data_IF_132718988270
#
_entry.id   IF_132718988270
#
_cell.length_a   1.000
_cell.length_b   1.000
_cell.length_c   1.000
_cell.angle_alpha   90.00
_cell.angle_beta   90.00
_cell.angle_gamma   90.00
#
_symmetry.space_group_name_H-M   'P 1'
#
loop_
_entity.id
_entity.type
_entity.pdbx_description
1 polymer ?
#
# COMPACT_ATOMS: atom_id res chain seq x y z
N UNK A 1 -19.09 -0.33 -25.40
CA UNK A 1 -17.31 -0.58 -24.68
C UNK A 1 -16.96 -0.74 -23.31
N UNK A 2 -15.67 -1.43 -23.09
CA UNK A 2 -15.12 -1.80 -21.80
C UNK A 2 -15.13 -0.56 -21.30
N UNK A 3 -15.15 -0.49 -19.58
CA UNK A 3 -14.96 0.69 -18.97
C UNK A 3 -13.38 0.75 -18.72
N UNK A 4 -12.85 1.95 -18.86
CA UNK A 4 -11.54 2.18 -18.83
C UNK A 4 -11.08 1.88 -16.85
N UNK A 5 -10.24 1.25 -16.70
CA UNK A 5 -9.53 1.63 -15.88
C UNK A 5 -8.37 1.55 -15.23
N UNK A 6 -8.06 2.60 -14.29
CA UNK A 6 -6.49 3.24 -13.89
C UNK A 6 -5.82 2.61 -13.14
N UNK A 7 -4.81 2.14 -13.50
CA UNK A 7 -3.79 1.93 -11.85
C UNK A 7 -2.70 2.75 -11.40
N UNK A 8 -2.78 3.05 -10.43
CA UNK A 8 -2.23 4.46 -10.37
C UNK A 8 -1.09 3.89 -9.11
N UNK A 9 0.11 4.07 -9.15
CA UNK A 9 0.93 4.20 -7.89
C UNK A 9 0.97 5.92 -7.00
N UNK A 10 1.89 5.83 -5.77
CA UNK A 10 1.13 6.95 -5.56
C UNK A 10 2.61 8.09 -5.33
N UNK A 11 3.75 7.24 -5.10
CA UNK A 11 4.90 8.10 -4.77
C UNK A 11 5.42 8.72 -6.01
N UNK A 12 5.87 10.11 -6.24
CA UNK A 12 6.30 10.58 -7.47
C UNK A 12 5.26 10.59 -8.80
N UNK A 13 3.98 10.01 -8.36
CA UNK A 13 3.26 9.46 -9.59
C UNK A 13 1.65 10.69 -8.91
N UNK A 14 0.97 10.07 -8.19
CA UNK A 14 -0.62 10.82 -7.49
C UNK A 14 0.27 11.87 -6.56
N UNK A 15 1.39 11.94 -5.70
CA UNK A 15 1.74 12.77 -4.65
C UNK A 15 3.49 13.34 -5.08
N UNK A 16 3.56 14.29 -4.97
CA UNK A 16 4.96 14.86 -5.33
C UNK A 16 5.15 14.89 -3.83
N UNK A 17 4.30 15.54 -3.01
CA UNK A 17 4.61 15.75 -1.75
C UNK A 17 4.02 14.82 -0.52
N UNK A 18 3.96 14.81 0.75
CA UNK A 18 2.99 14.24 1.62
C UNK A 18 1.65 15.18 1.80
N UNK A 19 1.73 16.54 1.28
CA UNK A 19 0.79 17.28 1.10
C UNK A 19 0.01 16.93 0.04
N UNK A 20 -0.06 16.30 -0.73
CA UNK A 20 -0.54 16.47 -1.99
C UNK A 20 -1.92 15.79 -1.89
N UNK A 21 -2.05 14.79 -0.42
CA UNK A 21 -2.76 13.65 -0.49
C UNK A 21 -4.15 13.94 -1.09
N UNK A 22 -4.83 15.27 -0.63
CA UNK A 22 -6.37 15.99 -0.85
C UNK A 22 -6.01 16.09 -2.33
N UNK A 23 -5.07 16.54 -2.90
CA UNK A 23 -5.63 17.21 -4.69
C UNK A 23 -5.19 15.71 -5.18
N UNK A 24 -4.48 14.31 -4.80
CA UNK A 24 -4.90 13.47 -5.49
C UNK A 24 -5.83 12.52 -4.97
N UNK A 25 -6.75 12.53 -4.06
CA UNK A 25 -8.26 12.41 -3.68
C UNK A 25 -8.84 12.91 -4.94
N UNK A 26 -9.43 14.47 -4.41
CA UNK A 26 -9.88 15.00 -6.19
C UNK A 26 -9.70 14.51 -7.27
N UNK A 27 -8.90 13.88 -7.56
CA UNK A 27 -8.03 13.96 -9.22
C UNK A 27 -8.71 12.08 -9.16
N UNK A 28 -8.87 11.31 -8.66
CA UNK A 28 -9.51 10.15 -8.14
C UNK A 28 -10.91 10.07 -8.44
N UNK A 29 -11.38 11.03 -7.25
CA UNK A 29 -13.04 11.63 -7.69
C UNK A 29 -13.54 11.71 -8.80
N UNK A 30 -12.94 12.63 -9.17
CA UNK A 30 -13.29 13.11 -10.92
C UNK A 30 -13.35 11.93 -12.09
N UNK A 31 -12.05 11.31 -11.62
CA UNK A 31 -12.02 10.03 -12.33
C UNK A 31 -13.49 9.28 -12.55
N UNK A 32 -13.53 8.92 -11.20
CA UNK A 32 -14.90 7.83 -10.86
C UNK A 32 -16.19 8.71 -10.87
N UNK A 33 -16.28 9.40 -11.22
CA UNK A 33 -17.39 10.74 -11.99
C UNK A 33 -17.53 10.68 -13.28
N UNK A 34 -16.45 10.31 -14.09
CA UNK A 34 -16.54 9.93 -15.35
C UNK A 34 -16.57 7.63 -15.64
N UNK A 35 -16.82 7.08 -14.79
CA UNK A 35 -17.09 6.11 -14.86
C UNK A 35 -15.53 5.52 -15.04
N UNK A 36 -14.87 6.07 -14.42
CA UNK A 36 -12.93 5.69 -14.81
C UNK A 36 -12.61 5.22 -12.93
N UNK A 37 -12.40 3.69 -12.86
CA UNK A 37 -12.33 3.35 -11.55
C UNK A 37 -10.76 3.53 -11.25
N UNK A 38 -10.51 3.85 -10.43
CA UNK A 38 -8.74 4.01 -10.25
C UNK A 38 -8.38 2.83 -9.12
N UNK A 39 -7.57 2.19 -9.15
CA UNK A 39 -6.82 1.07 -8.38
C UNK A 39 -5.62 1.70 -7.81
N UNK A 40 -5.10 1.85 -6.37
CA UNK A 40 -4.06 1.79 -6.30
C UNK A 40 -3.14 1.07 -6.33
N UNK A 41 -2.21 1.17 -6.40
CA UNK A 41 -0.65 0.16 -6.08
C UNK A 41 0.45 0.59 -5.63
N UNK A 42 1.06 0.64 -4.48
CA UNK A 42 2.23 1.23 -4.34
C UNK A 42 3.01 0.61 -3.15
N UNK A 43 4.33 0.76 -3.26
CA UNK A 43 5.40 0.20 -2.56
C UNK A 43 5.39 0.11 -0.77
N UNK A 44 4.06 1.32 -0.26
CA UNK A 44 3.42 1.56 0.47
C UNK A 44 2.93 -0.03 1.72
N UNK A 45 2.92 0.18 2.73
CA UNK A 45 2.28 -0.59 3.50
C UNK A 45 0.81 -0.71 3.85
N UNK A 46 0.54 -1.91 4.33
CA UNK A 46 -1.02 -1.93 4.04
C UNK A 46 -1.88 -0.98 4.91
N UNK A 47 -1.12 -0.49 6.34
CA UNK A 47 -1.58 0.68 6.86
C UNK A 47 -1.69 1.71 6.08
N UNK A 48 -0.37 2.17 5.68
CA UNK A 48 0.35 3.66 4.85
C UNK A 48 -1.44 4.15 4.13
N UNK A 49 -1.14 2.83 3.26
CA UNK A 49 -2.41 2.83 2.10
C UNK A 49 -3.68 3.30 2.48
N UNK A 50 -4.34 2.34 3.78
CA UNK A 50 -5.51 2.72 4.71
C UNK A 50 -5.21 3.88 4.94
N UNK A 51 -4.72 4.24 5.81
CA UNK A 51 -4.71 6.20 6.21
C UNK A 51 -4.56 7.04 4.84
N UNK A 52 -3.82 6.31 3.76
CA UNK A 52 -4.04 7.34 2.66
C UNK A 52 -5.48 7.90 2.02
N UNK A 53 -6.04 6.89 1.35
CA UNK A 53 -7.23 6.77 1.11
C UNK A 53 -8.10 7.38 2.38
N UNK A 54 -8.26 6.96 3.48
CA UNK A 54 -9.23 7.94 4.51
C UNK A 54 -8.97 9.90 4.34
N UNK A 55 -7.05 10.18 4.22
CA UNK A 55 -6.83 11.09 4.40
C UNK A 55 -6.98 12.15 2.88
N UNK A 56 -7.01 11.50 2.26
CA UNK A 56 -7.38 11.69 0.35
C UNK A 56 -9.24 11.95 0.17
N UNK A 57 -9.65 11.56 1.42
CA UNK A 57 -11.13 11.21 1.12
C UNK A 57 -12.43 10.85 0.16
N UNK A 58 -11.21 9.46 0.00
CA UNK A 58 -11.83 8.74 -0.71
C UNK A 58 -12.97 7.44 -0.12
N UNK A 59 -13.57 7.12 -1.01
CA UNK A 59 -14.63 5.85 -0.70
C UNK A 59 -13.99 4.45 -1.07
N UNK A 60 -13.86 3.55 0.45
CA UNK A 60 -13.21 2.44 0.67
C UNK A 60 -13.19 1.55 -0.69
N UNK A 61 -12.00 1.43 -1.07
CA UNK A 61 -11.75 0.14 -2.56
C UNK A 61 -10.58 -0.47 -2.43
N UNK A 62 -10.50 -1.33 -3.40
CA UNK A 62 -9.51 -2.27 -3.03
C UNK A 62 -7.70 -1.59 -3.72
N UNK A 63 -7.13 -2.06 -3.39
CA UNK A 63 -5.25 -1.57 -3.41
C UNK A 63 -4.89 -2.49 -3.07
N UNK A 64 -3.01 -2.21 -4.19
CA UNK A 64 -2.41 -3.07 -3.73
C UNK A 64 -0.94 -2.68 -3.02
N UNK A 65 -0.40 -2.86 -2.08
CA UNK A 65 0.32 -2.71 -0.97
C UNK A 65 1.55 -3.46 -1.18
N UNK A 66 2.59 -3.28 -0.72
CA UNK A 66 4.09 -3.57 -1.12
C UNK A 66 4.43 -4.18 -2.08
N UNK A 67 4.24 -3.70 -3.03
CA UNK A 67 5.16 -4.01 -4.59
C UNK A 67 4.01 -5.12 -4.94
N UNK A 68 2.77 -5.41 -4.27
CA UNK A 68 1.90 -6.60 -5.01
C UNK A 68 2.10 -7.76 -3.65
N UNK A 69 3.07 -7.67 -2.58
CA UNK A 69 3.12 -8.49 -1.85
C UNK A 69 1.29 -9.02 -1.06
N UNK A 70 0.66 -7.84 -0.96
CA UNK A 70 -0.62 -8.27 -1.06
C UNK A 70 -1.87 -7.10 -1.46
N UNK A 71 -3.00 -7.59 -1.47
CA UNK A 71 -4.58 -6.98 -1.79
C UNK A 71 -4.99 -6.53 -0.59
N UNK A 72 -5.59 -5.50 0.00
CA UNK A 72 -5.99 -4.89 0.75
C UNK A 72 -7.45 -4.56 0.19
N UNK A 73 -8.92 -4.61 0.75
CA UNK A 73 -10.13 -4.73 0.13
C UNK A 73 -10.68 -4.21 1.16
N UNK A 74 -12.14 -3.66 0.88
CA UNK A 74 -13.04 -3.16 2.03
C UNK A 74 -13.92 -4.18 2.83
N UNK A 75 -13.96 -4.58 3.98
CA UNK A 75 -14.96 -5.78 4.45
C UNK A 75 -15.97 -5.86 4.26
N UNK A 76 -16.60 -4.53 3.56
CA UNK A 76 -18.05 -4.59 3.63
C UNK A 76 -18.26 -4.93 2.22
N UNK A 77 -17.38 -4.63 1.31
CA UNK A 77 -18.06 -5.10 -0.14
C UNK A 77 -16.48 -6.60 -0.37
N UNK A 78 -16.48 -7.15 0.30
CA UNK A 78 -15.73 -7.96 0.52
C UNK A 78 -16.26 -9.68 -0.20
N UNK A 79 -15.84 -9.38 -1.43
CA UNK A 79 -16.41 -11.58 -1.74
C UNK A 79 -15.94 -12.57 -0.91
N UNK A 80 -17.64 -13.00 -0.37
CA UNK A 80 -17.54 -14.14 0.23
C UNK A 80 -16.34 -15.52 0.03
N UNK A 81 -16.21 -15.47 -1.16
CA UNK A 81 -14.98 -16.13 -1.94
C UNK A 81 -13.33 -15.70 -1.27
N UNK A 82 -13.58 -14.44 -1.11
CA UNK A 82 -12.16 -13.73 -0.61
C UNK A 82 -11.82 -14.11 0.75
N UNK A 83 -12.94 -13.87 1.90
CA UNK A 83 -13.48 -13.44 3.02
C UNK A 83 -11.89 -15.00 3.74
N UNK A 84 -12.25 -16.06 2.93
CA UNK A 84 -11.49 -17.13 3.23
C UNK A 84 -9.65 -16.86 3.39
N UNK A 85 -9.23 -16.57 2.86
CA UNK A 85 -8.04 -15.61 2.27
C UNK A 85 -7.60 -14.32 3.00
N UNK A 86 -8.41 -13.79 3.78
CA UNK A 86 -7.92 -13.13 4.34
C UNK A 86 -7.44 -13.16 5.71
N UNK A 87 -5.72 -12.43 5.33
CA UNK A 87 -4.39 -13.45 6.66
C UNK A 87 -4.84 -12.08 8.04
N UNK A 88 -5.38 -10.86 8.04
CA UNK A 88 -5.33 -9.61 8.58
C UNK A 88 -6.31 -8.65 8.30
N UNK A 89 -6.86 -8.72 9.50
CA UNK A 89 -7.96 -6.87 8.53
C UNK A 89 -7.80 -6.17 10.13
N UNK A 90 -7.96 -4.73 9.40
CA UNK A 90 -7.56 -3.61 10.23
C UNK A 90 -8.38 -2.49 9.49
N UNK A 91 -9.37 -1.33 10.20
CA UNK A 91 -9.85 -0.50 9.87
C UNK A 91 -10.85 -0.47 8.90
N UNK A 92 -11.50 -1.54 9.05
CA UNK A 92 -12.55 -1.62 7.95
C UNK A 92 -11.82 -2.39 6.46
N UNK A 93 -10.79 -3.13 6.76
CA UNK A 93 -10.38 -3.98 5.38
C UNK A 93 -9.66 -4.77 5.91
N UNK A 94 -9.40 -6.21 5.04
CA UNK A 94 -8.92 -7.44 5.00
C UNK A 94 -7.40 -7.03 3.84
N UNK A 95 -6.54 -7.80 4.56
CA UNK A 95 -5.38 -8.04 3.64
C UNK A 95 -5.37 -9.31 2.93
N UNK A 96 -5.27 -9.69 1.77
CA UNK A 96 -5.35 -10.78 1.26
C UNK A 96 -3.27 -10.85 1.23
N UNK A 97 -3.06 -11.72 1.46
CA UNK A 97 -1.06 -11.91 1.12
C UNK A 97 -0.72 -12.92 0.00
N UNK A 98 0.05 -12.19 -1.30
CA UNK A 98 0.33 -13.02 -2.22
C UNK A 98 1.84 -13.51 -2.12
N UNK A 99 2.60 -12.71 -1.18
CA UNK A 99 4.05 -12.56 -1.08
C UNK A 99 4.51 -13.69 0.08
N UNK A 100 5.93 -13.90 0.26
CA UNK A 100 6.06 -14.56 0.95
C UNK A 100 5.98 -13.88 2.76
N UNK A 101 5.99 -14.40 3.29
CA UNK A 101 5.95 -13.73 5.14
C UNK A 101 7.37 -12.70 5.17
N UNK A 102 7.28 -11.47 5.79
CA UNK A 102 8.05 -10.41 6.04
C UNK A 102 9.15 -11.31 6.86
N UNK A 103 8.96 -12.08 8.07
CA UNK A 103 9.82 -13.06 8.60
C UNK A 103 11.06 -13.54 7.88
N UNK A 104 10.32 -14.07 6.72
CA UNK A 104 11.73 -15.14 5.47
C UNK A 104 12.39 -14.05 4.96
N UNK A 105 12.31 -12.41 4.65
CA UNK A 105 12.53 -12.00 4.28
C UNK A 105 13.74 -11.16 5.20
N UNK A 106 13.26 -10.87 6.47
CA UNK A 106 14.26 -10.18 7.47
C UNK A 106 15.12 -11.26 7.89
N UNK A 107 14.99 -12.68 7.98
CA UNK A 107 15.99 -13.62 8.05
C UNK A 107 17.13 -13.67 7.07
N UNK A 108 16.46 -13.39 6.09
CA UNK A 108 17.32 -13.91 4.53
C UNK A 108 18.24 -12.86 4.84
N UNK A 109 18.29 -11.04 5.14
CA UNK A 109 18.53 -9.95 4.95
C UNK A 109 19.56 -9.97 6.05
N UNK A 110 19.36 -10.42 7.68
CA UNK A 110 19.96 -10.79 8.01
C UNK A 110 20.92 -11.58 8.29
N UNK A 111 20.72 -12.87 7.39
CA UNK A 111 22.20 -13.63 7.64
C UNK A 111 23.11 -12.83 6.07
N UNK A 112 22.61 -12.21 5.31
CA UNK A 112 23.77 -11.69 4.48
C UNK A 112 24.32 -10.43 5.01
N UNK A 113 23.53 -9.83 5.99
CA UNK A 113 24.86 -8.96 6.41
C UNK A 113 25.77 -9.29 7.23
N UNK A 114 25.58 -10.93 7.52
CA UNK A 114 26.35 -10.72 8.44
C UNK A 114 28.09 -11.34 7.04
N UNK A 115 27.72 -11.12 6.48
CA UNK A 115 28.89 -11.11 4.82
C UNK A 115 29.68 -9.98 5.04
N UNK A 116 30.96 -9.71 4.74
CA UNK A 116 32.03 -8.94 4.56
C UNK A 116 31.26 -8.03 3.53
N UNK A 117 31.28 -6.71 3.54
CA UNK A 117 31.27 -6.04 2.52
C UNK A 117 29.35 -5.51 2.01
N UNK A 118 28.38 -5.87 2.77
CA UNK A 118 27.35 -5.66 3.28
C UNK A 118 26.98 -4.55 4.77
N UNK A 119 26.65 -3.71 4.01
CA UNK A 119 26.33 -2.59 5.33
C UNK A 119 25.07 -2.21 5.10
N UNK A 120 24.08 -2.38 5.65
CA UNK A 120 22.79 -1.94 5.77
C UNK A 120 21.79 -1.87 6.69
N UNK A 121 20.68 -1.08 7.36
CA UNK A 121 19.74 -1.42 8.26
C UNK A 121 18.60 -1.12 7.93
N UNK A 122 17.67 -2.36 8.43
CA UNK A 122 16.68 -2.62 7.92
C UNK A 122 15.53 -1.24 8.69
N UNK A 123 14.54 -0.73 8.02
CA UNK A 123 13.54 0.19 8.64
C UNK A 123 13.05 0.17 10.14
N UNK A 124 12.42 -1.08 10.37
CA UNK A 124 12.42 -1.64 12.03
C UNK A 124 13.78 -1.27 12.77
N UNK A 125 14.93 -1.05 12.51
CA UNK A 125 16.28 -0.75 13.22
C UNK A 125 16.06 0.32 13.22
N UNK A 126 15.81 1.34 12.82
CA UNK A 126 16.05 3.13 12.60
C UNK A 126 15.03 3.68 13.54
N UNK A 127 15.63 4.46 14.34
CA UNK A 127 14.66 5.36 15.54
C UNK A 127 13.98 6.82 14.30
N UNK A 128 13.29 7.23 15.04
CA UNK A 128 12.70 7.97 14.32
C UNK A 128 13.73 9.42 14.01
N UNK A 129 14.25 10.04 14.67
CA UNK A 129 15.15 10.80 13.99
C UNK A 129 16.39 10.29 12.81
N UNK A 130 16.27 8.87 12.63
CA UNK A 130 17.18 8.56 11.70
C UNK A 130 16.75 8.23 10.05
N UNK A 131 14.89 7.67 10.32
CA UNK A 131 13.82 7.32 9.50
C UNK A 131 13.96 9.36 9.16
N UNK A 132 13.58 10.08 9.70
CA UNK A 132 13.45 11.77 9.48
C UNK A 132 14.68 12.09 8.17
N UNK A 133 15.76 11.04 8.31
CA UNK A 133 16.66 11.51 7.28
C UNK A 133 16.86 10.69 6.24
N UNK A 134 15.70 10.18 5.94
CA UNK A 134 15.45 9.42 4.82
C UNK A 134 14.67 9.96 3.35
N UNK A 135 14.13 11.01 4.13
CA UNK A 135 13.05 11.79 3.06
C UNK A 135 13.27 13.29 2.69
#
# INVERSE_FOLDING_TARGET
>A
MRPWHVVSDLDHTLLSSPSDVHEAGRVMIELADQGVCTTLASSKTFSEMISFQEQAGLNPSPFIFENGCGIGWPLEDLPLWLDQKVALKQQGFGAILLGSALASATEILLARRKKPGLNFSLLSELNPRELSRLG
#
